data_IF_690664034416
#
_entry.id   IF_690664034416
#
_cell.length_a   1.000
_cell.length_b   1.000
_cell.length_c   1.000
_cell.angle_alpha   90.00
_cell.angle_beta   90.00
_cell.angle_gamma   90.00
#
_symmetry.space_group_name_H-M   'P 1'
#
loop_
_entity.id
_entity.type
_entity.pdbx_description
1 polymer ?
#
# COMPACT_ATOMS: atom_id res chain seq x y z
N UNK A 1 22.73 -3.12 14.22
CA UNK A 1 23.91 -2.86 13.94
C UNK A 1 24.12 -3.35 12.79
N UNK A 2 23.65 -2.72 11.29
CA UNK A 2 24.17 -3.37 10.43
C UNK A 2 25.76 -3.96 10.25
N UNK A 3 25.86 -5.23 9.96
CA UNK A 3 27.23 -5.98 9.51
C UNK A 3 28.13 -5.61 8.19
N UNK A 4 27.38 -4.55 7.33
CA UNK A 4 27.90 -4.19 5.70
C UNK A 4 27.05 -2.82 5.55
N UNK A 5 27.37 -1.91 4.76
CA UNK A 5 26.64 -0.88 4.15
C UNK A 5 26.67 0.57 5.73
N UNK A 6 26.34 1.82 4.52
CA UNK A 6 26.21 2.82 6.27
C UNK A 6 25.07 2.93 6.95
N UNK A 7 25.38 3.77 8.03
CA UNK A 7 24.51 3.72 9.12
C UNK A 7 23.11 4.45 8.91
N UNK A 8 21.90 4.01 9.30
CA UNK A 8 20.98 4.69 9.09
C UNK A 8 19.92 5.11 10.18
N UNK A 9 19.42 5.71 10.57
CA UNK A 9 18.35 6.43 11.87
C UNK A 9 16.83 6.06 11.71
N UNK A 10 16.41 5.21 12.24
CA UNK A 10 15.51 4.67 13.03
C UNK A 10 14.48 5.36 13.76
N UNK A 11 12.93 5.93 13.54
CA UNK A 11 12.17 6.14 14.68
C UNK A 11 11.11 5.69 13.94
N UNK A 12 11.04 5.01 15.49
CA UNK A 12 10.07 3.70 15.80
C UNK A 12 8.64 4.37 16.42
N UNK A 13 7.23 3.56 16.09
CA UNK A 13 6.33 4.13 16.21
C UNK A 13 5.18 2.92 16.64
N UNK A 14 3.84 3.45 17.40
CA UNK A 14 3.14 2.06 17.49
C UNK A 14 1.82 2.89 17.74
N UNK A 15 1.28 3.09 16.33
CA UNK A 15 0.04 3.94 16.50
C UNK A 15 -1.07 3.00 15.21
N UNK A 16 -2.17 2.99 15.70
CA UNK A 16 -3.38 2.09 14.33
C UNK A 16 -3.31 3.47 13.62
N UNK A 17 -3.66 4.77 13.72
CA UNK A 17 -3.53 5.47 12.76
C UNK A 17 -2.54 6.51 13.11
N UNK A 18 -2.07 6.72 11.71
CA UNK A 18 -0.62 7.67 11.29
C UNK A 18 -0.91 8.85 10.82
N UNK A 19 -1.04 9.80 11.87
CA UNK A 19 -1.66 11.21 11.15
C UNK A 19 -0.34 11.99 11.02
N UNK A 20 -0.97 12.74 9.72
CA UNK A 20 0.33 14.36 9.45
C UNK A 20 0.59 14.71 10.45
N UNK A 21 -0.31 15.08 11.32
CA UNK A 21 0.32 16.07 12.36
C UNK A 21 1.47 15.46 13.56
N UNK A 22 1.06 14.12 13.80
CA UNK A 22 2.42 12.92 14.24
C UNK A 22 3.48 13.19 13.61
N UNK A 23 3.34 13.09 12.11
CA UNK A 23 4.83 12.56 11.46
C UNK A 23 5.34 13.80 10.86
N UNK A 24 4.77 15.17 11.25
CA UNK A 24 5.28 16.06 11.14
C UNK A 24 5.92 16.60 12.21
N UNK A 25 5.09 16.55 13.67
CA UNK A 25 6.22 16.69 15.08
C UNK A 25 7.47 15.91 14.66
N UNK A 26 7.43 14.53 14.80
CA UNK A 26 8.75 13.76 14.73
C UNK A 26 9.72 14.03 13.67
N UNK A 27 9.55 14.18 12.81
CA UNK A 27 10.69 15.14 11.24
C UNK A 27 10.61 16.43 12.17
N UNK A 28 10.26 17.32 12.35
CA UNK A 28 10.58 18.45 12.73
C UNK A 28 11.72 18.44 14.05
N UNK A 29 10.87 17.67 14.67
CA UNK A 29 11.74 17.21 16.35
C UNK A 29 13.20 16.65 16.18
N UNK A 30 13.27 15.90 15.41
CA UNK A 30 14.42 14.44 14.65
C UNK A 30 15.08 14.98 13.71
N UNK A 31 16.41 15.46 13.46
CA UNK A 31 16.83 15.44 12.15
C UNK A 31 17.47 14.17 11.59
N UNK A 32 17.63 13.83 10.52
CA UNK A 32 18.48 12.69 9.40
C UNK A 32 17.64 11.22 9.92
N UNK A 33 16.20 11.40 9.71
CA UNK A 33 15.93 10.08 10.07
C UNK A 33 15.85 9.47 8.44
N UNK A 34 16.03 8.30 8.09
CA UNK A 34 15.97 7.59 7.14
C UNK A 34 14.82 6.67 6.93
N UNK A 35 14.09 5.99 7.64
CA UNK A 35 13.04 5.56 8.09
C UNK A 35 11.72 5.59 9.59
N UNK A 36 10.85 5.76 9.42
CA UNK A 36 9.82 5.13 10.14
C UNK A 36 8.99 4.39 10.38
N UNK A 37 9.17 3.60 11.22
CA UNK A 37 9.11 2.12 11.39
C UNK A 37 7.75 2.00 12.62
N UNK A 38 6.54 1.50 12.31
CA UNK A 38 5.66 1.26 12.53
C UNK A 38 5.56 -0.36 13.46
N UNK A 39 5.60 -0.05 14.75
CA UNK A 39 5.54 -1.88 15.00
C UNK A 39 4.11 -2.55 15.12
N UNK A 40 3.18 -1.49 15.04
CA UNK A 40 1.95 -2.10 15.05
C UNK A 40 1.74 -2.41 13.86
N UNK A 41 1.26 -3.93 13.51
CA UNK A 41 1.07 -4.60 12.74
C UNK A 41 0.00 -4.27 11.49
N UNK A 42 -1.25 -4.02 11.99
CA UNK A 42 -2.30 -3.19 11.09
C UNK A 42 -1.89 -1.81 11.36
N UNK A 43 -2.14 -1.11 10.88
CA UNK A 43 -2.60 0.58 10.93
C UNK A 43 -2.52 0.78 9.62
N UNK A 44 -3.35 2.58 9.74
CA UNK A 44 -3.46 3.01 8.76
C UNK A 44 -2.71 4.56 8.30
N UNK A 45 -2.17 4.60 7.18
CA UNK A 45 -1.56 6.00 6.98
C UNK A 45 -2.32 6.60 5.80
N UNK A 46 -3.08 7.91 5.76
CA UNK A 46 -2.93 8.59 4.74
C UNK A 46 -1.97 8.87 3.45
N UNK A 47 -2.11 8.75 2.50
CA UNK A 47 -1.71 9.15 1.17
C UNK A 47 -0.65 10.30 1.13
N UNK A 48 -1.41 11.58 1.91
CA UNK A 48 -1.10 12.57 2.12
C UNK A 48 0.06 12.96 3.06
N UNK A 49 0.56 11.92 3.67
CA UNK A 49 1.40 11.53 4.96
C UNK A 49 2.35 10.67 4.33
N UNK A 50 2.35 9.40 3.41
CA UNK A 50 3.38 9.24 2.95
C UNK A 50 3.82 9.99 2.15
N UNK A 51 3.06 10.72 0.94
CA UNK A 51 4.09 11.58 -0.14
C UNK A 51 4.57 12.64 1.14
N UNK A 52 4.20 13.32 2.22
CA UNK A 52 5.03 14.12 2.83
C UNK A 52 6.09 13.50 3.45
N UNK A 53 5.98 12.46 3.52
CA UNK A 53 7.63 11.63 4.16
C UNK A 53 8.34 11.48 3.07
N UNK A 54 7.84 11.14 1.69
CA UNK A 54 9.07 10.96 0.45
C UNK A 54 9.19 12.15 -0.05
N UNK A 55 8.74 13.46 -0.09
CA UNK A 55 9.34 14.88 0.28
C UNK A 55 10.60 15.05 0.73
N UNK A 56 10.61 14.35 1.88
CA UNK A 56 11.54 14.31 2.98
C UNK A 56 12.62 13.39 2.59
N UNK A 57 12.83 12.56 1.76
CA UNK A 57 13.96 11.31 1.72
C UNK A 57 13.48 10.48 2.84
N UNK A 58 12.36 10.60 3.56
CA UNK A 58 11.93 9.46 4.51
C UNK A 58 10.87 8.33 4.14
N UNK A 59 11.74 7.26 4.13
CA UNK A 59 10.73 5.93 4.09
C UNK A 59 9.35 5.80 5.45
N UNK A 60 8.69 5.04 5.06
CA UNK A 60 7.69 4.48 6.08
C UNK A 60 7.20 3.15 5.78
N UNK A 61 7.29 2.56 6.97
CA UNK A 61 6.76 0.71 6.46
C UNK A 61 6.73 0.13 8.02
N UNK A 62 6.14 -0.84 8.04
CA UNK A 62 6.32 -2.11 8.86
C UNK A 62 7.72 -2.77 9.17
N UNK A 63 7.65 -3.42 10.47
CA UNK A 63 8.90 -4.09 10.81
C UNK A 63 9.27 -4.71 10.04
N UNK A 64 8.55 -5.34 9.11
CA UNK A 64 9.24 -6.68 7.55
C UNK A 64 10.05 -5.57 6.89
N UNK A 65 9.69 -4.06 6.54
CA UNK A 65 9.97 -3.24 5.66
C UNK A 65 11.85 -2.73 6.22
N UNK A 66 11.49 -2.45 7.78
CA UNK A 66 12.60 -2.71 8.61
C UNK A 66 13.82 -3.66 7.98
N UNK A 67 13.39 -4.39 8.26
CA UNK A 67 14.50 -5.82 8.31
C UNK A 67 14.78 -5.95 6.82
N UNK A 68 13.94 -5.96 5.80
CA UNK A 68 14.68 -5.33 4.78
C UNK A 68 15.62 -4.40 4.21
N UNK A 69 14.96 -3.21 4.62
CA UNK A 69 15.85 -2.17 4.57
C UNK A 69 17.36 -1.96 5.15
N UNK A 70 17.34 -2.82 6.51
CA UNK A 70 18.28 -3.02 6.87
C UNK A 70 19.22 -4.02 6.61
N UNK A 71 19.27 -4.73 5.35
CA UNK A 71 19.65 -6.07 4.98
C UNK A 71 20.18 -5.72 3.33
N UNK A 72 19.61 -4.34 2.78
CA UNK A 72 20.21 -4.09 1.75
C UNK A 72 21.33 -3.15 1.69
N UNK A 73 22.45 -3.25 0.65
CA UNK A 73 23.90 -2.69 0.84
C UNK A 73 24.18 -1.22 0.44
N UNK A 74 22.91 -1.01 -0.52
CA UNK A 74 23.06 0.15 -1.00
C UNK A 74 21.60 1.19 0.17
N UNK A 75 22.17 2.24 0.74
CA UNK A 75 21.29 3.26 1.17
C UNK A 75 20.13 3.97 0.26
N UNK A 76 19.91 2.95 -0.97
CA UNK A 76 18.72 3.67 -2.13
C UNK A 76 17.45 3.56 -0.62
N UNK A 77 16.91 4.25 -0.69
CA UNK A 77 15.75 4.71 0.06
C UNK A 77 14.87 3.94 -0.70
N UNK A 78 14.55 2.58 -0.90
CA UNK A 78 13.25 2.24 -1.60
C UNK A 78 11.93 2.34 -1.30
N UNK A 79 11.58 3.51 -1.44
CA UNK A 79 10.27 4.04 -0.83
C UNK A 79 9.14 3.01 -1.98
N UNK A 80 8.60 2.47 -1.20
CA UNK A 80 7.34 1.98 -1.65
C UNK A 80 7.36 0.68 -2.61
N UNK A 81 8.68 -0.25 -2.72
CA UNK A 81 8.53 -0.96 -4.39
C UNK A 81 7.03 -1.76 -4.99
N UNK A 82 6.53 -2.15 -4.18
CA UNK A 82 5.08 -2.34 -4.36
C UNK A 82 4.01 -1.37 -5.34
N UNK A 83 4.03 -0.35 -4.57
CA UNK A 83 3.21 1.59 -5.08
C UNK A 83 4.06 1.56 -6.39
N UNK A 84 5.63 1.74 -6.53
CA UNK A 84 6.27 1.99 -7.64
C UNK A 84 5.59 1.21 -8.81
N UNK A 85 5.59 -0.53 -8.49
CA UNK A 85 4.89 -1.30 -9.10
C UNK A 85 3.91 -0.91 -10.16
N UNK A 86 2.86 -1.08 -8.87
CA UNK A 86 1.09 -0.48 -9.11
C UNK A 86 1.47 1.14 -10.11
N UNK A 87 2.05 1.88 -9.23
CA UNK A 87 2.01 3.29 -10.38
C UNK A 87 2.46 3.22 -11.75
N UNK A 88 3.65 2.31 -11.95
CA UNK A 88 3.70 2.39 -12.93
C UNK A 88 2.49 1.73 -14.40
N UNK A 89 2.38 0.30 -13.39
CA UNK A 89 1.11 -0.29 -14.29
C UNK A 89 0.17 0.70 -14.75
N UNK A 90 -0.28 1.46 -13.64
CA UNK A 90 -1.55 2.46 -14.18
C UNK A 90 -1.17 3.57 -14.53
N UNK A 91 -0.13 3.95 -14.83
CA UNK A 91 0.14 5.04 -15.68
C UNK A 91 0.51 4.71 -17.57
N UNK A 92 0.83 3.54 -17.42
CA UNK A 92 1.15 2.75 -18.69
C UNK A 92 -0.54 2.22 -19.30
N UNK A 93 -1.62 2.02 -18.50
CA UNK A 93 -2.93 1.79 -19.16
C UNK A 93 -3.64 3.05 -19.59
N UNK A 94 -3.85 2.83 -20.93
CA UNK A 94 -5.02 3.48 -21.87
C UNK A 94 -6.33 4.30 -20.69
N UNK A 95 -6.74 3.41 -20.32
CA UNK A 95 -8.11 3.59 -19.60
C UNK A 95 -7.88 4.49 -18.38
N UNK A 96 -6.56 4.71 -17.54
CA UNK A 96 -6.53 5.46 -16.50
C UNK A 96 -5.98 6.62 -16.62
N UNK A 97 -7.48 7.70 -16.25
CA UNK A 97 -6.80 8.99 -16.92
C UNK A 97 -6.27 9.38 -15.58
N UNK A 98 -5.99 9.36 -14.58
CA UNK A 98 -5.59 9.95 -13.12
C UNK A 98 -5.58 8.43 -12.01
N UNK A 99 -4.72 8.71 -11.02
CA UNK A 99 -4.95 7.61 -10.21
C UNK A 99 -4.15 8.64 -8.30
N UNK A 100 -4.77 8.58 -7.65
CA UNK A 100 -4.59 8.79 -6.20
C UNK A 100 -4.32 7.96 -4.92
N UNK A 101 -3.59 7.88 -4.45
CA UNK A 101 -3.16 7.00 -3.12
C UNK A 101 -3.83 7.66 -1.90
N UNK A 102 -4.93 6.98 -1.39
CA UNK A 102 -5.62 7.35 -0.52
C UNK A 102 -5.30 6.85 0.69
N UNK A 103 -4.61 6.08 0.60
CA UNK A 103 -3.37 5.34 2.08
C UNK A 103 -2.96 4.15 1.57
N UNK A 104 -2.35 3.95 2.62
CA UNK A 104 -1.34 2.33 2.28
C UNK A 104 -2.08 1.31 1.94
N UNK A 105 -2.90 1.40 1.22
CA UNK A 105 -3.59 0.19 0.61
C UNK A 105 -4.63 0.61 -0.60
N UNK A 106 -5.65 1.60 -0.67
CA UNK A 106 -6.37 2.34 -1.44
C UNK A 106 -5.91 2.71 -2.23
N UNK A 107 -5.96 2.52 -3.49
CA UNK A 107 -5.86 3.84 -4.83
C UNK A 107 -7.20 3.69 -5.22
N UNK A 108 -7.44 5.23 -5.75
CA UNK A 108 -8.41 5.77 -6.35
C UNK A 108 -8.10 5.89 -7.77
N UNK A 109 -8.41 5.46 -8.52
CA UNK A 109 -8.35 5.44 -9.86
C UNK A 109 -9.31 6.12 -11.10
N UNK A 110 -9.09 7.40 -10.87
CA UNK A 110 -10.24 7.87 -12.42
C UNK A 110 -10.20 7.38 -13.98
N UNK A 111 -11.20 6.94 -14.30
CA UNK A 111 -11.01 6.29 -15.75
C UNK A 111 -11.61 6.56 -16.86
N UNK A 112 -11.33 6.86 -18.13
CA UNK A 112 -11.94 7.60 -19.04
C UNK A 112 -13.43 7.35 -19.02
N UNK A 113 -14.43 7.92 -19.68
CA UNK A 113 -15.86 7.39 -19.95
C UNK A 113 -16.14 6.61 -18.94
N UNK A 114 -15.63 6.23 -18.08
CA UNK A 114 -16.25 5.00 -16.83
C UNK A 114 -16.18 5.53 -15.66
N UNK A 115 -16.32 5.01 -14.57
CA UNK A 115 -16.86 5.49 -13.10
C UNK A 115 -15.80 5.26 -12.92
N UNK A 116 -15.26 5.85 -11.68
CA UNK A 116 -13.81 6.30 -10.43
C UNK A 116 -13.99 4.48 -9.88
N UNK A 117 -13.11 3.95 -9.57
CA UNK A 117 -12.75 3.22 -8.88
C UNK A 117 -12.13 3.12 -7.42
N UNK A 118 -11.73 2.66 -6.16
CA UNK A 118 -11.46 2.53 -5.39
C UNK A 118 -10.79 0.90 -5.31
N UNK A 119 -9.73 1.05 -4.97
CA UNK A 119 -8.84 -0.51 -5.39
C UNK A 119 -8.13 -1.05 -4.04
N UNK A 120 -8.53 -1.77 -3.13
CA UNK A 120 -7.19 -2.17 -1.95
C UNK A 120 -6.32 -2.87 -2.83
N UNK A 121 -5.10 -2.66 -2.35
CA UNK A 121 -4.06 -3.64 -3.00
C UNK A 121 -3.22 -4.48 -1.80
N UNK A 122 -3.61 -5.90 -2.05
CA UNK A 122 -3.19 -6.70 -0.94
C UNK A 122 -1.56 -7.40 -1.63
N UNK A 123 -0.58 -7.42 -0.33
CA UNK A 123 0.91 -8.24 -1.25
C UNK A 123 0.92 -9.69 -0.51
N UNK A 124 -0.23 -10.02 -0.08
CA UNK A 124 -0.35 -11.04 0.74
C UNK A 124 0.50 -12.60 0.01
N UNK A 125 0.60 -13.36 0.12
CA UNK A 125 0.79 -14.45 -0.92
C UNK A 125 0.21 -15.31 -0.98
N UNK A 126 -1.26 -15.27 0.26
CA UNK A 126 -2.40 -16.12 -0.39
C UNK A 126 -3.50 -14.57 0.32
N UNK A 127 -4.39 -14.48 -0.45
CA UNK A 127 -5.74 -13.70 -0.49
C UNK A 127 -6.65 -14.60 0.35
N UNK A 128 -6.69 -14.56 1.99
CA UNK A 128 -8.20 -15.12 2.48
C UNK A 128 -9.21 -14.66 2.85
N UNK A 129 -10.41 -15.09 3.67
CA UNK A 129 -11.67 -14.87 3.92
C UNK A 129 -11.13 -13.80 5.14
N UNK A 130 -9.71 -13.99 6.00
CA UNK A 130 -9.26 -12.86 7.42
C UNK A 130 -9.17 -11.67 6.12
N UNK A 131 -8.79 -12.33 5.20
CA UNK A 131 -8.00 -10.63 4.50
C UNK A 131 -9.05 -9.87 3.56
N UNK A 132 -10.28 -10.58 3.27
CA UNK A 132 -11.17 -9.88 3.42
C UNK A 132 -11.82 -8.85 4.12
N UNK A 133 -12.34 -9.57 5.31
CA UNK A 133 -13.07 -8.85 6.31
C UNK A 133 -12.42 -8.30 6.71
N UNK A 134 -10.82 -8.22 7.23
CA UNK A 134 -10.04 -7.25 7.79
C UNK A 134 -9.73 -6.05 6.95
N UNK A 135 -9.93 -6.26 5.17
CA UNK A 135 -9.82 -4.80 4.57
C UNK A 135 -11.05 -4.27 4.81
N UNK A 136 -12.31 -4.80 4.93
CA UNK A 136 -13.52 -4.35 5.04
C UNK A 136 -13.60 -3.77 6.60
N UNK A 137 -13.10 -4.17 7.73
CA UNK A 137 -13.48 -3.30 8.52
C UNK A 137 -12.44 -2.07 8.76
N UNK A 138 -11.30 -2.15 8.08
CA UNK A 138 -10.47 -0.91 8.18
C UNK A 138 -10.63 0.02 6.96
N UNK A 139 -10.96 -0.50 5.95
CA UNK A 139 -11.16 0.53 4.68
C UNK A 139 -12.17 1.00 4.26
N UNK A 140 -13.50 0.33 4.58
CA UNK A 140 -14.66 0.40 4.14
C UNK A 140 -15.29 0.90 3.31
N UNK A 141 -14.48 1.92 2.40
CA UNK A 141 -14.82 2.41 0.92
C UNK A 141 -13.78 1.84 0.22
N UNK A 142 -14.52 0.95 -0.45
CA UNK A 142 -14.00 -0.09 -2.12
C UNK A 142 -14.94 -0.87 -2.90
N UNK A 143 -14.50 -0.97 -4.06
CA UNK A 143 -14.83 -1.89 -4.87
C UNK A 143 -14.07 -2.75 -5.28
N UNK A 144 -13.28 -3.49 -5.11
CA UNK A 144 -12.29 -4.26 -5.11
C UNK A 144 -11.02 -4.36 -4.59
N UNK A 145 -10.85 -5.71 -4.40
CA UNK A 145 -9.45 -6.19 -3.76
C UNK A 145 -8.41 -6.95 -4.64
N UNK A 146 -7.25 -5.84 -4.89
CA UNK A 146 -6.53 -6.88 -6.02
C UNK A 146 -5.14 -7.31 -4.99
N UNK A 147 -4.93 -8.13 -6.02
CA UNK A 147 -3.68 -8.89 -5.42
C UNK A 147 -2.68 -8.68 -6.08
N UNK A 148 -1.68 -8.05 -5.49
CA UNK A 148 -0.61 -7.24 -6.29
C UNK A 148 0.85 -8.51 -5.93
N UNK A 149 0.87 -9.29 -5.39
CA UNK A 149 1.59 -10.32 -4.90
C UNK A 149 1.82 -11.32 -6.44
N UNK A 150 2.80 -11.85 -7.14
CA UNK A 150 2.54 -12.73 -8.36
C UNK A 150 2.91 -13.87 -7.33
N UNK A 151 3.18 -14.93 -6.33
CA UNK A 151 3.37 -15.77 -6.31
C UNK A 151 1.58 -15.98 -5.40
N UNK A 152 1.53 -17.33 -4.92
CA UNK A 152 0.42 -17.34 -4.33
C UNK A 152 -1.24 -17.83 -4.83
N UNK A 153 -2.04 -17.45 -3.98
CA UNK A 153 -3.58 -17.51 -4.86
C UNK A 153 -4.36 -16.49 -3.84
N UNK A 154 -5.67 -16.84 -4.06
CA UNK A 154 -6.87 -16.23 -3.83
C UNK A 154 -7.77 -17.52 -3.68
N UNK A 155 -8.28 -17.31 -2.31
CA UNK A 155 -8.64 -19.15 -1.61
C UNK A 155 -10.47 -18.73 -2.29
N UNK A 156 -11.21 -20.04 -2.37
CA UNK A 156 -12.25 -20.29 -3.30
C UNK A 156 -13.25 -19.48 -2.32
N UNK A 157 -13.23 -19.83 -0.75
CA UNK A 157 -13.61 -19.33 0.04
C UNK A 157 -13.51 -17.60 0.39
N UNK A 158 -12.52 -17.06 -0.05
CA UNK A 158 -12.09 -15.79 -0.51
C UNK A 158 -12.99 -14.71 -1.39
N UNK A 159 -12.73 -15.89 -2.60
CA UNK A 159 -14.03 -15.51 -3.57
C UNK A 159 -15.31 -15.28 -3.52
N UNK A 160 -16.30 -16.14 -2.27
CA UNK A 160 -17.07 -16.27 -1.98
C UNK A 160 -17.89 -15.34 -1.21
N UNK A 161 -16.63 -15.19 -0.15
CA UNK A 161 -17.09 -13.87 0.84
C UNK A 161 -17.13 -12.54 0.49
N UNK A 162 -15.81 -12.24 -0.44
CA UNK A 162 -16.19 -11.03 -1.04
C UNK A 162 -17.38 -10.52 -2.02
N UNK A 163 -18.00 -11.77 -2.27
CA UNK A 163 -19.42 -11.77 -3.47
C UNK A 163 -20.02 -11.60 -2.72
N UNK A 164 -20.34 -11.71 -1.06
CA UNK A 164 -21.68 -11.65 0.04
C UNK A 164 -21.33 -10.26 0.00
N UNK A 165 -20.14 -9.65 0.11
CA UNK A 165 -19.85 -8.23 0.82
C UNK A 165 -20.65 -7.20 -0.54
N UNK A 166 -20.24 -7.76 -2.05
CA UNK A 166 -20.36 -6.88 -3.08
C UNK A 166 -19.07 -6.22 -3.32
N UNK A 167 -18.36 -7.04 -2.93
CA UNK A 167 -17.06 -6.90 -2.90
C UNK A 167 -15.84 -7.68 -4.20
N UNK A 168 -15.50 -6.86 -5.41
CA UNK A 168 -14.90 -7.85 -6.14
C UNK A 168 -13.15 -7.96 -5.70
N UNK A 169 -12.71 -9.48 -6.54
CA UNK A 169 -11.52 -9.49 -6.16
C UNK A 169 -10.98 -10.59 -7.37
N UNK A 170 -9.53 -10.04 -7.46
CA UNK A 170 -8.76 -10.45 -8.75
C UNK A 170 -7.48 -10.50 -8.11
N UNK A 171 -6.28 -10.96 -9.32
CA UNK A 171 -5.26 -10.35 -9.43
C UNK A 171 -4.96 -9.19 -10.17
N UNK A 172 -3.63 -8.87 -9.59
CA UNK A 172 -3.21 -7.56 -10.68
C UNK A 172 -3.59 -7.35 -12.20
N UNK A 173 -2.83 -8.87 -12.99
CA UNK A 173 -3.37 -8.83 -14.40
C UNK A 173 -4.53 -8.72 -14.62
N UNK A 174 -5.70 -9.74 -13.98
CA UNK A 174 -6.97 -9.29 -14.16
C UNK A 174 -7.44 -7.70 -14.10
N UNK A 175 -7.16 -7.50 -13.31
CA UNK A 175 -7.63 -5.93 -12.31
C UNK A 175 -7.51 -4.84 -13.73
N UNK A 176 -6.25 -4.85 -14.40
CA UNK A 176 -5.56 -4.09 -15.55
C UNK A 176 -6.51 -4.73 -16.62
N UNK A 177 -7.19 -5.80 -17.21
CA UNK A 177 -8.34 -6.22 -17.86
C UNK A 177 -9.31 -5.77 -17.56
N UNK A 178 -9.48 -5.46 -16.20
CA UNK A 178 -11.06 -5.04 -15.77
C UNK A 178 -11.23 -3.68 -15.93
N UNK A 179 -10.01 -2.25 -15.86
CA UNK A 179 -10.18 -1.10 -15.61
C UNK A 179 -11.11 -0.93 -17.20
N UNK A 180 -10.91 -1.72 -17.90
CA UNK A 180 -11.65 -1.12 -19.42
C UNK A 180 -13.15 -1.70 -19.64
N UNK A 181 -13.88 -1.68 -18.22
CA UNK A 181 -15.28 -2.37 -18.35
C UNK A 181 -15.63 -2.23 -17.29
N UNK A 182 -17.11 -2.10 -17.95
CA UNK A 182 -18.40 -1.23 -16.53
C UNK A 182 -18.14 -2.23 -15.96
N UNK A 183 -18.03 -1.91 -14.05
CA UNK A 183 -18.95 -2.28 -13.12
C UNK A 183 -19.63 -1.95 -12.38
N UNK A 184 -20.67 -2.59 -12.05
CA UNK A 184 -21.85 -2.51 -11.50
C UNK A 184 -21.81 -2.08 -10.20
#
# INVERSE_FOLDING_TARGET
>A
IRKKGLTFKVFTISLEDVEISTVKEIVNKYTDINIIANIKKVYKISGETINFLHSKNISFGGMGDLMRFSSQEDNEITIDKEFDYISRGLRQHLQVKSFERLDNRRVKIKRHDLKDVIAIMLNDYEISVESVRSSKDLYKDFQIIVKTNPNGGITSEAKVIAGTLNIEICTWGDFLGKLNTFWN
#
